data_IF_600414232564
#
_entry.id   IF_600414232564
#
_cell.length_a   1.000
_cell.length_b   1.000
_cell.length_c   1.000
_cell.angle_alpha   90.00
_cell.angle_beta   90.00
_cell.angle_gamma   90.00
#
_symmetry.space_group_name_H-M   'P 1'
#
loop_
_entity.id
_entity.type
_entity.pdbx_description
1 polymer ?
#
# COMPACT_ATOMS: atom_id res chain seq x y z
N UNK A 1 -28.95 10.29 16.80
CA UNK A 1 -27.40 9.96 17.52
C UNK A 1 -27.00 10.05 16.69
N UNK A 2 -25.80 10.81 16.26
CA UNK A 2 -24.74 10.64 15.17
C UNK A 2 -23.68 10.42 15.99
N UNK A 3 -23.22 9.51 15.89
CA UNK A 3 -21.51 8.54 16.48
C UNK A 3 -20.83 9.40 15.15
N UNK A 4 -20.19 10.44 15.29
CA UNK A 4 -18.97 11.09 14.79
C UNK A 4 -18.50 10.64 15.83
N UNK A 5 -17.51 9.38 15.42
CA UNK A 5 -16.16 8.97 15.90
C UNK A 5 -15.47 9.49 15.18
N UNK A 6 -14.89 10.71 15.09
CA UNK A 6 -13.83 11.74 14.85
C UNK A 6 -13.01 11.15 16.01
N UNK A 7 -11.88 9.76 15.57
CA UNK A 7 -10.85 9.61 16.27
C UNK A 7 -10.09 10.24 16.27
N UNK A 8 -9.67 10.69 17.48
CA UNK A 8 -8.54 12.20 17.21
C UNK A 8 -7.23 10.77 17.45
N UNK A 9 -6.49 11.04 15.74
CA UNK A 9 -5.52 10.39 15.92
C UNK A 9 -4.64 10.60 16.51
N UNK A 10 -4.19 10.04 17.74
CA UNK A 10 -2.99 9.54 18.23
C UNK A 10 -1.80 9.91 18.33
N UNK A 11 -1.89 11.48 17.77
CA UNK A 11 -0.49 12.12 17.34
C UNK A 11 0.30 11.77 16.02
N UNK A 12 -0.80 10.62 15.59
CA UNK A 12 -0.11 9.71 14.22
C UNK A 12 -0.71 10.86 13.11
N UNK A 13 0.28 10.85 12.04
CA UNK A 13 -0.24 11.74 10.59
C UNK A 13 -0.90 10.45 9.83
N UNK A 14 -1.81 11.05 8.76
CA UNK A 14 -2.71 10.78 7.81
C UNK A 14 -1.75 9.28 7.20
N UNK A 15 -0.93 9.01 6.76
CA UNK A 15 0.69 8.54 6.17
C UNK A 15 0.81 7.49 6.87
N UNK A 16 1.38 7.72 8.66
CA UNK A 16 1.20 6.27 9.63
C UNK A 16 0.24 5.71 9.91
N UNK A 17 -1.00 6.38 9.93
CA UNK A 17 -2.36 5.54 10.25
C UNK A 17 -2.23 4.62 9.04
N UNK A 18 -1.54 4.92 7.78
CA UNK A 18 -2.00 4.06 6.40
C UNK A 18 -1.08 3.17 6.83
N UNK A 19 0.19 3.52 7.18
CA UNK A 19 1.15 1.56 7.41
C UNK A 19 0.78 1.31 8.21
N UNK A 20 -0.10 1.78 9.55
CA UNK A 20 -0.39 0.83 10.89
C UNK A 20 -1.71 0.04 9.78
N UNK A 21 -2.57 0.51 9.76
CA UNK A 21 -3.28 -0.24 8.54
C UNK A 21 -3.31 -0.83 7.35
N UNK A 22 -2.10 -0.86 7.17
CA UNK A 22 -1.13 -2.09 5.94
C UNK A 22 -0.83 -3.06 6.29
N UNK A 23 -0.31 -2.77 7.92
CA UNK A 23 0.69 -3.83 8.87
C UNK A 23 -0.70 -5.01 9.13
N UNK A 24 -2.25 -4.23 9.82
CA UNK A 24 -3.26 -5.12 10.52
C UNK A 24 -3.74 -5.35 9.20
N UNK A 25 -4.04 -5.47 7.99
CA UNK A 25 -4.40 -5.79 7.18
C UNK A 25 -3.77 -7.25 6.85
N UNK A 26 -2.76 -7.79 7.22
CA UNK A 26 -1.84 -9.06 6.53
C UNK A 26 -1.53 -9.13 5.70
N UNK A 27 -1.78 -8.52 4.79
CA UNK A 27 -1.89 -8.51 3.39
C UNK A 27 -0.50 -8.47 2.81
N UNK A 28 0.43 -7.86 3.42
CA UNK A 28 1.43 -7.47 2.97
C UNK A 28 2.71 -8.30 3.11
N UNK A 29 3.35 -8.72 2.59
CA UNK A 29 4.83 -9.82 3.04
C UNK A 29 5.53 -8.80 3.49
N UNK A 30 5.84 -7.89 2.98
CA UNK A 30 6.89 -6.67 3.40
C UNK A 30 6.08 -4.57 3.06
N UNK A 31 6.38 -3.69 3.75
CA UNK A 31 5.86 -2.94 3.65
C UNK A 31 7.23 -1.82 3.78
N UNK A 32 7.50 -0.92 2.83
CA UNK A 32 8.65 0.05 2.93
C UNK A 32 8.52 1.23 2.10
N UNK A 33 8.79 2.27 3.30
CA UNK A 33 8.87 3.41 3.67
C UNK A 33 9.73 4.32 3.09
N UNK A 34 9.71 5.10 2.22
CA UNK A 34 10.69 6.43 2.24
C UNK A 34 10.53 7.80 3.04
N UNK A 35 11.47 8.64 3.53
CA UNK A 35 11.18 8.99 4.75
C UNK A 35 12.05 10.18 3.83
N UNK A 36 11.46 11.62 4.41
CA UNK A 36 11.72 12.72 3.62
C UNK A 36 11.71 13.88 4.49
N UNK A 37 12.57 14.75 5.30
CA UNK A 37 12.31 15.50 5.86
C UNK A 37 11.22 15.55 7.21
N UNK A 38 11.51 14.37 8.10
CA UNK A 38 11.31 13.33 8.88
C UNK A 38 10.04 12.98 8.55
N UNK A 39 8.72 13.03 7.41
CA UNK A 39 7.77 12.81 6.91
C UNK A 39 7.61 11.64 6.23
N UNK A 40 6.94 11.10 5.76
CA UNK A 40 6.76 10.19 4.78
C UNK A 40 6.27 10.40 3.53
N UNK A 41 7.43 10.17 2.51
CA UNK A 41 6.96 10.92 1.06
C UNK A 41 6.78 9.52 0.18
N UNK A 42 7.15 8.28 0.22
CA UNK A 42 6.41 6.94 -0.27
C UNK A 42 5.88 5.70 0.56
N UNK A 43 5.04 5.53 0.39
CA UNK A 43 4.13 4.05 0.87
C UNK A 43 4.75 3.02 -0.31
N UNK A 44 5.56 1.97 -0.24
CA UNK A 44 5.63 0.67 -1.24
C UNK A 44 4.88 -0.56 -0.48
N UNK A 45 4.30 -1.51 -0.64
CA UNK A 45 3.71 -2.87 -0.70
C UNK A 45 3.96 -3.78 -0.97
N UNK A 46 4.69 -4.72 -0.55
CA UNK A 46 5.01 -6.21 -1.41
C UNK A 46 3.62 -6.82 -1.11
N UNK A 47 2.84 -7.58 -2.30
CA UNK A 47 1.72 -8.44 -1.99
C UNK A 47 2.29 -9.52 -2.66
N UNK A 48 1.86 -10.85 -1.98
CA UNK A 48 2.03 -12.02 -3.05
C UNK A 48 0.39 -12.71 -3.50
N UNK A 49 -0.21 -12.80 -4.71
CA UNK A 49 -1.27 -13.10 -5.16
C UNK A 49 -1.62 -14.01 -4.79
N UNK A 50 -2.65 -15.01 -5.20
CA UNK A 50 -3.05 -16.27 -5.64
C UNK A 50 -2.68 -16.80 -6.96
N UNK A 51 -2.08 -17.67 -6.87
CA UNK A 51 -1.95 -18.52 -8.20
C UNK A 51 -2.83 -19.09 -8.89
N UNK A 52 -4.01 -18.97 -9.11
CA UNK A 52 -4.79 -19.49 -8.95
C UNK A 52 -5.90 -18.66 -10.69
N UNK A 53 -5.81 -17.01 -10.00
CA UNK A 53 -6.24 -16.00 -10.65
C UNK A 53 -5.52 -15.88 -12.27
N UNK A 54 -6.29 -15.63 -13.01
CA UNK A 54 -5.92 -15.26 -14.42
C UNK A 54 -4.78 -13.93 -14.85
N UNK A 55 -3.80 -14.66 -15.01
CA UNK A 55 -2.69 -13.16 -15.25
C UNK A 55 -3.59 -11.89 -15.91
N UNK A 56 -4.41 -11.82 -16.95
CA UNK A 56 -5.05 -11.03 -17.87
C UNK A 56 -6.07 -10.00 -16.51
N UNK A 57 -6.90 -10.68 -15.33
CA UNK A 57 -7.51 -10.19 -14.45
C UNK A 57 -6.76 -9.43 -13.37
N UNK A 58 -5.42 -10.01 -13.17
CA UNK A 58 -4.46 -9.17 -12.39
C UNK A 58 -3.88 -8.06 -12.99
N UNK A 59 -3.70 -7.98 -14.56
CA UNK A 59 -3.15 -6.78 -14.68
C UNK A 59 -4.22 -6.02 -14.81
N UNK A 60 -5.62 -5.73 -15.21
CA UNK A 60 -6.78 -5.29 -15.42
C UNK A 60 -7.20 -4.43 -13.90
N UNK A 61 -6.42 -4.78 -12.90
CA UNK A 61 -6.62 -4.33 -11.05
C UNK A 61 -5.77 -2.91 -10.93
N UNK A 62 -5.09 -2.14 -12.16
CA UNK A 62 -4.56 -1.06 -12.21
C UNK A 62 -3.80 -0.35 -10.89
N UNK A 63 -3.83 -1.20 -9.81
CA UNK A 63 -3.03 -0.94 -8.61
C UNK A 63 -1.93 -1.58 -8.19
N UNK A 64 -1.18 -1.61 -9.05
CA UNK A 64 0.07 -1.53 -8.97
C UNK A 64 1.01 -1.34 -10.25
N UNK A 65 2.22 -0.93 -9.48
CA UNK A 65 3.72 -0.10 -9.98
C UNK A 65 4.42 -1.33 -11.46
N UNK A 66 4.81 -2.51 -10.52
CA UNK A 66 5.22 -3.40 -11.09
C UNK A 66 4.12 -5.14 -10.78
N UNK A 67 4.45 -6.06 -11.62
CA UNK A 67 3.95 -7.45 -11.25
C UNK A 67 5.19 -8.34 -11.43
N UNK A 68 5.96 -8.95 -10.99
CA UNK A 68 6.79 -10.32 -10.53
C UNK A 68 6.03 -11.76 -10.98
N UNK A 69 6.19 -12.04 -11.84
CA UNK A 69 5.62 -13.87 -12.19
C UNK A 69 6.98 -14.58 -12.17
N UNK A 70 6.84 -15.67 -11.51
CA UNK A 70 8.38 -17.07 -11.37
C UNK A 70 7.69 -17.79 -11.82
N UNK A 71 8.17 -18.62 -12.58
CA UNK A 71 7.70 -19.78 -13.24
C UNK A 71 9.01 -21.02 -12.96
N UNK A 72 8.16 -22.05 -12.80
CA UNK A 72 9.41 -23.47 -12.45
C UNK A 72 8.46 -24.97 -13.49
N UNK A 73 9.20 -25.37 -14.00
CA UNK A 73 8.68 -26.16 -15.06
C UNK A 73 7.89 -26.27 -16.05
N UNK A 74 7.41 -24.99 -16.05
CA UNK A 74 6.11 -24.29 -17.00
C UNK A 74 5.14 -24.03 -16.09
N UNK A 75 4.86 -24.21 -14.59
CA UNK A 75 4.17 -23.78 -13.61
C UNK A 75 4.31 -22.56 -13.17
N UNK A 76 3.35 -21.74 -12.73
CA UNK A 76 3.46 -20.52 -11.81
C UNK A 76 3.84 -21.12 -10.46
N UNK A 77 4.66 -20.54 -10.26
CA UNK A 77 4.98 -20.81 -8.35
C UNK A 77 4.98 -19.88 -7.85
N UNK A 78 4.69 -18.68 -8.48
CA UNK A 78 5.04 -17.43 -7.54
C UNK A 78 4.63 -16.20 -8.50
N UNK A 79 3.41 -15.13 -7.81
CA UNK A 79 3.18 -13.97 -8.62
C UNK A 79 3.23 -13.19 -6.85
N UNK A 80 4.03 -12.02 -7.86
CA UNK A 80 3.97 -10.72 -6.60
C UNK A 80 3.80 -9.52 -7.36
N UNK A 81 3.26 -8.67 -6.69
CA UNK A 81 3.01 -7.47 -7.13
C UNK A 81 3.80 -6.36 -6.04
N UNK A 82 3.72 -5.42 -6.50
CA UNK A 82 3.84 -4.27 -5.62
C UNK A 82 2.91 -2.66 -6.49
N UNK A 83 2.30 -2.33 -5.10
CA UNK A 83 1.53 -1.35 -5.41
C UNK A 83 3.05 -0.24 -4.67
N UNK A 84 2.73 1.48 -5.22
CA UNK A 84 3.77 2.33 -4.59
C UNK A 84 2.55 3.78 -4.60
N UNK A 85 2.62 4.22 -3.47
CA UNK A 85 2.04 5.43 -3.42
C UNK A 85 3.21 6.38 -2.72
N UNK A 86 3.05 7.62 -3.83
CA UNK A 86 3.73 8.57 -3.48
C UNK A 86 2.52 9.81 -2.26
N UNK A 87 3.37 10.05 -1.30
CA UNK A 87 2.44 10.94 -0.53
C UNK A 87 2.51 12.27 -0.57
N UNK A 88 1.36 13.12 -1.30
CA UNK A 88 1.62 14.26 -1.51
C UNK A 88 2.03 14.97 -0.12
N UNK A 89 2.51 15.67 -0.06
CA UNK A 89 2.65 16.63 0.84
C UNK A 89 1.47 17.75 1.14
N UNK A 90 0.35 17.33 2.06
CA UNK A 90 -0.44 17.68 1.94
C UNK A 90 -0.30 19.26 2.45
N UNK A 91 -0.61 20.13 1.09
CA UNK A 91 -0.39 21.82 1.30
C UNK A 91 -1.12 22.29 2.83
N UNK A 92 0.06 22.89 3.53
CA UNK A 92 -0.24 23.72 4.66
C UNK A 92 -1.30 24.35 4.12
N UNK A 93 -2.86 23.62 5.13
CA UNK A 93 -4.47 24.62 4.48
C UNK A 93 -3.59 26.09 5.60
N UNK A 94 -3.70 26.82 5.05
CA UNK A 94 -3.55 28.24 5.37
C UNK A 94 -4.61 28.62 5.98
N UNK A 95 -4.37 28.36 7.63
CA UNK A 95 -4.85 29.34 8.25
C UNK A 95 -4.56 30.71 8.28
N UNK A 96 -5.54 31.26 7.52
CA UNK A 96 -6.07 32.91 7.54
C UNK A 96 -7.27 32.97 7.10
#
# INVERSE_FOLDING_TARGET
MENNNKQESSGLSPSEIQVLEMIRSKRFLSIKLIIKNGEVDIIEGLERLDIGERIIDMLKQHDFQNLEIKQSNGKIVCVNRIFRKKIDPVAKTKSC
#
